data_IF_786058859409
#
_entry.id   IF_786058859409
#
_cell.length_a   1.000
_cell.length_b   1.000
_cell.length_c   1.000
_cell.angle_alpha   90.00
_cell.angle_beta   90.00
_cell.angle_gamma   90.00
#
_symmetry.space_group_name_H-M   'P 1'
#
loop_
_entity.id
_entity.type
_entity.pdbx_description
1 polymer ?
#
# COMPACT_ATOMS: atom_id res chain seq x y z
N UNK A 1 14.80 -17.34 -17.24
CA UNK A 1 14.81 -16.98 -15.57
C UNK A 1 15.80 -16.00 -15.73
N UNK A 2 16.99 -16.13 -16.68
CA UNK A 2 18.10 -15.00 -16.36
C UNK A 2 18.18 -14.23 -16.23
N UNK A 3 17.55 -13.16 -16.55
CA UNK A 3 17.04 -11.82 -16.66
C UNK A 3 17.15 -11.43 -15.66
N UNK A 4 16.13 -12.13 -14.36
CA UNK A 4 15.80 -11.69 -12.89
C UNK A 4 16.90 -11.42 -12.02
N UNK A 5 17.87 -12.41 -12.35
CA UNK A 5 18.79 -12.79 -11.60
C UNK A 5 19.48 -11.44 -11.12
N UNK A 6 20.22 -10.56 -12.07
CA UNK A 6 21.34 -9.26 -11.78
C UNK A 6 20.37 -8.41 -10.47
N UNK A 7 18.73 -8.53 -10.61
CA UNK A 7 18.09 -8.39 -9.01
C UNK A 7 18.21 -8.78 -7.87
N UNK A 8 18.64 -10.32 -7.55
CA UNK A 8 18.38 -11.02 -6.77
C UNK A 8 19.37 -10.21 -5.85
N UNK A 9 19.11 -10.55 -4.43
CA UNK A 9 20.03 -10.03 -3.58
C UNK A 9 21.27 -10.77 -3.33
N UNK A 10 22.44 -10.31 -3.35
CA UNK A 10 23.52 -11.24 -3.04
C UNK A 10 23.75 -12.38 -1.74
N UNK A 11 23.02 -11.80 -0.97
CA UNK A 11 23.31 -12.31 0.57
C UNK A 11 22.48 -13.12 0.35
N UNK A 12 21.03 -12.94 0.13
CA UNK A 12 19.60 -13.84 0.77
C UNK A 12 19.63 -15.02 -0.38
N UNK A 13 20.29 -14.75 -1.91
CA UNK A 13 19.88 -14.97 -3.14
C UNK A 13 18.35 -15.27 -3.60
N UNK A 14 17.39 -13.99 -2.42
CA UNK A 14 16.25 -13.93 -2.97
C UNK A 14 16.33 -12.67 -3.99
N UNK A 15 14.92 -12.56 -4.71
CA UNK A 15 14.62 -12.09 -5.97
C UNK A 15 13.44 -11.15 -5.87
N UNK A 16 13.43 -9.51 -5.69
CA UNK A 16 12.30 -8.97 -5.78
C UNK A 16 11.18 -8.85 -6.58
N UNK A 17 11.29 -9.29 -7.70
CA UNK A 17 10.58 -9.17 -8.61
C UNK A 17 10.68 -10.58 -9.70
N UNK A 18 10.58 -11.91 -8.78
CA UNK A 18 10.53 -12.68 -9.10
C UNK A 18 8.79 -13.32 -8.83
N UNK A 19 7.68 -13.78 -9.28
CA UNK A 19 6.35 -13.77 -9.00
C UNK A 19 6.32 -15.01 -8.18
N UNK A 20 5.83 -14.66 -6.84
CA UNK A 20 5.88 -16.09 -6.02
C UNK A 20 4.33 -16.62 -6.42
N UNK A 21 4.71 -17.71 -7.46
CA UNK A 21 3.84 -18.44 -8.45
C UNK A 21 3.63 -19.47 -7.04
N UNK A 22 2.15 -19.05 -6.56
CA UNK A 22 1.59 -20.36 -6.48
C UNK A 22 1.13 -21.44 -6.92
N UNK A 23 1.36 -22.88 -6.87
CA UNK A 23 1.38 -23.77 -7.74
C UNK A 23 0.24 -24.03 -7.93
N UNK A 24 -0.88 -24.32 -8.40
CA UNK A 24 -2.38 -24.26 -8.85
C UNK A 24 -2.29 -25.53 -9.52
N UNK A 25 -2.71 -26.50 -8.56
CA UNK A 25 -2.84 -27.79 -9.77
C UNK A 25 -3.78 -27.74 -10.79
N UNK A 26 -3.55 -28.39 -11.79
CA UNK A 26 -4.23 -28.21 -12.92
C UNK A 26 -5.94 -28.75 -12.73
N UNK A 27 -6.90 -27.52 -12.69
CA UNK A 27 -8.08 -28.62 -12.17
C UNK A 27 -8.78 -29.25 -13.45
N UNK A 28 -9.68 -30.13 -12.83
CA UNK A 28 -10.30 -30.95 -13.87
C UNK A 28 -11.68 -29.91 -14.90
N UNK A 29 -12.12 -30.42 -16.04
CA UNK A 29 -13.13 -29.46 -16.65
C UNK A 29 -14.06 -29.05 -15.92
N UNK A 30 -14.99 -30.35 -14.87
CA UNK A 30 -15.81 -29.93 -14.41
C UNK A 30 -15.89 -29.14 -13.04
N UNK A 31 -14.20 -28.67 -12.53
CA UNK A 31 -13.94 -27.49 -11.55
C UNK A 31 -13.49 -26.66 -12.26
N UNK A 32 -13.26 -26.41 -13.09
CA UNK A 32 -13.07 -25.32 -13.89
C UNK A 32 -14.65 -24.62 -14.52
N UNK A 33 -15.96 -25.29 -14.82
CA UNK A 33 -17.08 -24.79 -15.31
C UNK A 33 -17.92 -24.38 -13.34
N UNK A 34 -17.30 -25.47 -13.00
CA UNK A 34 -18.33 -24.67 -11.25
C UNK A 34 -17.80 -23.67 -11.23
N UNK A 35 -16.12 -23.57 -10.93
CA UNK A 35 -15.41 -22.03 -11.01
C UNK A 35 -16.13 -20.95 -11.65
N UNK A 36 -15.97 -21.04 -13.54
CA UNK A 36 -16.40 -20.61 -13.98
C UNK A 36 -18.14 -20.12 -13.42
N UNK A 37 -18.89 -20.60 -13.63
CA UNK A 37 -20.15 -20.79 -12.82
C UNK A 37 -20.74 -19.29 -11.45
N UNK A 38 -19.55 -20.22 -10.50
CA UNK A 38 -19.37 -18.81 -9.73
C UNK A 38 -18.88 -18.01 -9.18
N UNK A 39 -17.27 -18.46 -9.60
CA UNK A 39 -16.62 -17.53 -9.49
C UNK A 39 -16.52 -16.09 -10.33
N UNK A 40 -16.92 -16.41 -11.82
CA UNK A 40 -17.28 -15.17 -12.44
C UNK A 40 -18.05 -13.76 -12.33
N UNK A 41 -19.54 -14.38 -11.64
CA UNK A 41 -20.34 -13.92 -11.05
C UNK A 41 -20.08 -13.06 -10.01
N UNK A 42 -19.03 -14.01 -8.97
CA UNK A 42 -18.85 -13.04 -7.28
C UNK A 42 -17.43 -12.02 -8.30
N UNK A 43 -16.80 -12.52 -9.27
CA UNK A 43 -15.57 -11.15 -9.29
C UNK A 43 -15.89 -9.83 -10.01
N UNK A 44 -17.33 -10.10 -10.99
CA UNK A 44 -17.92 -9.03 -11.34
C UNK A 44 -18.36 -7.90 -10.45
N UNK A 45 -19.45 -9.01 -9.42
CA UNK A 45 -20.00 -8.16 -8.20
C UNK A 45 -18.43 -7.06 -7.54
N UNK A 46 -17.36 -8.09 -6.87
CA UNK A 46 -16.41 -7.61 -6.69
C UNK A 46 -15.99 -6.54 -7.68
N UNK A 47 -15.89 -6.58 -8.52
CA UNK A 47 -15.01 -5.26 -9.44
C UNK A 47 -16.06 -4.12 -9.63
N UNK A 48 -17.42 -4.33 -9.51
CA UNK A 48 -18.65 -3.09 -9.32
C UNK A 48 -18.24 -2.64 -8.05
N UNK A 49 -18.18 -3.22 -7.01
CA UNK A 49 -17.68 -2.61 -5.59
C UNK A 49 -17.12 -1.79 -5.53
N UNK A 50 -15.88 -2.53 -6.12
CA UNK A 50 -14.43 -1.65 -6.09
C UNK A 50 -14.39 -0.28 -7.22
N UNK A 51 -15.26 -0.61 -8.32
CA UNK A 51 -14.94 0.52 -8.99
C UNK A 51 -15.93 1.90 -8.64
N UNK A 52 -17.16 1.06 -7.77
CA UNK A 52 -17.98 2.01 -6.73
C UNK A 52 -17.00 2.90 -5.90
N UNK A 53 -15.96 2.17 -5.18
CA UNK A 53 -15.22 2.68 -4.35
C UNK A 53 -14.64 3.65 -5.12
N UNK A 54 -13.79 3.57 -6.09
CA UNK A 54 -13.12 4.93 -6.74
C UNK A 54 -13.69 5.67 -6.79
N UNK A 55 -15.31 5.77 -7.42
CA UNK A 55 -15.57 6.54 -7.66
C UNK A 55 -15.84 8.12 -6.50
N UNK A 56 -16.04 6.68 -5.92
CA UNK A 56 -16.51 7.85 -4.03
C UNK A 56 -15.24 8.52 -3.84
N UNK A 57 -14.22 7.85 -4.08
CA UNK A 57 -12.78 8.71 -3.62
C UNK A 57 -12.39 9.69 -4.46
N UNK A 58 -13.08 9.43 -5.35
CA UNK A 58 -13.14 10.47 -6.41
C UNK A 58 -13.77 12.06 -6.21
N UNK A 59 -15.18 11.28 -5.56
CA UNK A 59 -16.12 12.38 -5.25
C UNK A 59 -15.80 13.40 -3.98
N UNK A 60 -14.82 12.05 -2.77
CA UNK A 60 -14.36 12.88 -1.56
C UNK A 60 -13.48 14.26 -2.13
N UNK A 61 -12.62 13.75 -3.10
CA UNK A 61 -11.34 14.74 -3.06
C UNK A 61 -11.93 15.61 -3.95
N UNK A 62 -13.10 15.63 -4.71
CA UNK A 62 -13.78 16.77 -5.18
C UNK A 62 -14.10 17.79 -4.00
N UNK A 63 -15.12 16.54 -3.04
CA UNK A 63 -15.92 17.30 -2.07
C UNK A 63 -15.02 18.16 -1.39
N UNK A 64 -14.07 17.61 -0.98
CA UNK A 64 -12.75 18.22 -0.04
C UNK A 64 -12.16 19.64 -0.67
N UNK A 65 -12.32 19.65 -1.79
CA UNK A 65 -11.62 21.03 -2.56
C UNK A 65 -13.06 21.81 -2.39
N UNK A 66 -14.18 21.15 -2.17
CA UNK A 66 -14.99 22.28 -2.25
C UNK A 66 -14.88 23.07 -0.89
N UNK A 67 -14.96 22.02 -0.05
CA UNK A 67 -14.64 22.62 1.32
C UNK A 67 -13.20 23.18 2.09
N UNK A 68 -12.53 23.69 1.04
CA UNK A 68 -11.54 23.66 1.50
C UNK A 68 -11.18 25.42 2.01
N UNK A 69 -12.05 26.52 1.73
CA UNK A 69 -12.60 27.83 2.92
C UNK A 69 -12.90 27.49 4.17
N UNK A 70 -13.38 25.91 4.77
CA UNK A 70 -13.51 25.41 6.16
C UNK A 70 -12.82 24.28 6.36
N UNK A 71 -11.39 24.39 6.93
CA UNK A 71 -10.87 23.74 7.30
C UNK A 71 -11.17 22.70 8.87
N UNK A 72 -12.01 23.13 9.43
CA UNK A 72 -12.54 22.62 10.73
C UNK A 72 -13.41 21.61 10.30
N UNK A 73 -14.34 21.41 9.42
CA UNK A 73 -15.00 20.49 8.73
C UNK A 73 -13.99 19.49 7.94
N UNK A 74 -13.70 20.01 6.94
CA UNK A 74 -13.34 19.36 6.02
C UNK A 74 -11.97 18.29 6.54
N UNK A 75 -11.48 18.36 7.36
CA UNK A 75 -10.60 17.07 7.91
C UNK A 75 -11.50 15.83 8.76
N UNK A 76 -12.46 16.23 9.19
CA UNK A 76 -13.00 15.18 9.96
C UNK A 76 -14.24 14.30 8.56
N UNK A 77 -14.82 15.15 7.73
CA UNK A 77 -15.37 15.18 6.40
C UNK A 77 -14.71 14.17 6.00
N UNK A 78 -13.32 14.44 5.40
CA UNK A 78 -12.20 13.83 4.59
C UNK A 78 -11.72 12.38 5.28
N UNK A 79 -11.56 12.41 6.48
CA UNK A 79 -11.28 11.09 7.37
C UNK A 79 -11.94 10.14 6.92
N UNK A 80 -13.41 10.34 7.47
CA UNK A 80 -14.57 9.75 7.22
C UNK A 80 -14.88 9.15 5.65
N UNK A 81 -14.95 9.82 4.91
CA UNK A 81 -14.87 9.76 3.74
C UNK A 81 -14.04 8.43 2.93
N UNK A 82 -13.02 8.87 3.68
CA UNK A 82 -11.61 8.57 2.91
C UNK A 82 -11.69 7.21 3.66
N UNK A 83 -11.95 6.30 4.56
CA UNK A 83 -11.96 5.25 5.43
C UNK A 83 -13.09 4.44 4.95
N UNK A 84 -14.10 4.54 4.16
CA UNK A 84 -14.90 4.67 3.94
C UNK A 84 -15.10 3.94 2.20
N UNK A 85 -14.41 4.77 1.74
CA UNK A 85 -14.13 4.87 0.41
C UNK A 85 -12.92 3.40 0.33
N UNK A 86 -11.92 3.66 1.01
CA UNK A 86 -10.45 2.85 1.21
C UNK A 86 -11.11 1.43 1.55
N UNK A 87 -12.01 1.16 2.48
CA UNK A 87 -13.03 0.16 3.07
C UNK A 87 -13.43 -0.78 2.07
N UNK A 88 -14.34 0.12 1.15
CA UNK A 88 -15.05 -0.52 0.30
C UNK A 88 -14.25 -0.89 -1.18
N UNK A 89 -13.04 -0.41 -1.00
CA UNK A 89 -12.10 -0.78 -2.76
C UNK A 89 -11.53 -1.87 -2.22
N UNK A 90 -10.82 -1.85 -1.10
CA UNK A 90 -10.38 -2.75 -0.25
C UNK A 90 -11.38 -4.57 0.10
N UNK A 91 -13.05 -4.47 0.32
CA UNK A 91 -13.69 -5.22 0.42
C UNK A 91 -13.91 -5.63 -0.87
N UNK A 92 -13.90 -4.99 -2.10
CA UNK A 92 -13.88 -4.75 -3.57
C UNK A 92 -12.97 -6.01 -4.10
N UNK A 93 -11.68 -5.61 -3.11
CA UNK A 93 -10.20 -6.49 -3.75
C UNK A 93 -10.50 -7.99 -3.11
N UNK A 94 -11.49 -8.17 -1.64
CA UNK A 94 -11.08 -9.20 -1.35
C UNK A 94 -10.68 -9.53 -0.03
N UNK A 95 -10.16 -8.15 0.69
CA UNK A 95 -10.27 -7.90 1.59
C UNK A 95 -10.86 -7.93 3.08
N UNK A 96 -11.58 -8.48 3.61
CA UNK A 96 -12.61 -8.63 4.49
C UNK A 96 -12.10 -8.01 5.88
N UNK A 97 -12.43 -6.79 5.99
CA UNK A 97 -12.11 -6.64 7.41
C UNK A 97 -10.56 -6.67 7.97
N UNK A 98 -10.09 -5.92 7.75
CA UNK A 98 -8.59 -5.06 7.85
C UNK A 98 -8.41 -5.26 9.25
N UNK A 99 -8.79 -6.38 9.83
CA UNK A 99 -8.28 -6.90 11.11
C UNK A 99 -7.06 -8.10 10.80
N UNK A 100 -6.21 -7.53 9.90
CA UNK A 100 -4.72 -8.23 9.92
C UNK A 100 -4.24 -8.07 11.55
N UNK A 101 -3.52 -8.75 11.56
CA UNK A 101 -2.51 -8.52 12.97
C UNK A 101 -1.67 -7.88 12.99
N UNK A 102 -1.68 -6.67 13.74
CA UNK A 102 -0.97 -5.68 14.03
C UNK A 102 0.34 -6.10 14.88
N UNK A 103 0.93 -6.96 14.39
CA UNK A 103 2.20 -7.43 15.32
C UNK A 103 3.05 -6.50 14.88
N UNK A 104 3.34 -6.28 16.11
CA UNK A 104 4.46 -5.63 16.28
C UNK A 104 5.91 -6.41 16.66
N UNK A 105 7.13 -5.50 15.81
CA UNK A 105 8.01 -6.02 15.34
C UNK A 105 8.96 -6.69 16.40
N UNK A 106 9.28 -7.80 16.16
CA UNK A 106 9.96 -8.65 17.06
C UNK A 106 11.50 -7.66 17.76
N UNK A 107 11.79 -6.60 18.56
CA UNK A 107 12.91 -6.32 19.00
C UNK A 107 13.93 -7.38 19.30
N UNK A 108 13.68 -7.99 19.48
CA UNK A 108 14.81 -9.09 19.81
C UNK A 108 15.73 -10.14 17.99
N UNK A 109 14.60 -10.49 17.53
CA UNK A 109 14.84 -11.30 16.41
C UNK A 109 15.40 -10.33 15.69
N UNK A 110 14.67 -8.74 15.51
CA UNK A 110 15.55 -7.56 14.62
C UNK A 110 17.11 -7.04 15.05
N UNK A 111 17.75 -7.47 16.19
CA UNK A 111 18.80 -7.15 17.28
C UNK A 111 18.20 -5.60 17.29
N UNK A 112 17.51 -5.03 17.56
CA UNK A 112 17.48 -3.40 17.50
C UNK A 112 16.41 -3.48 18.99
N UNK A 113 16.77 -2.19 19.64
CA UNK A 113 16.73 -1.55 21.04
C UNK A 113 15.07 -1.40 20.86
N UNK A 114 14.46 -1.97 21.98
CA UNK A 114 13.48 -1.68 22.11
C UNK A 114 13.03 -0.20 22.14
N UNK A 115 11.63 0.85 22.21
CA UNK A 115 11.89 2.00 22.40
C UNK A 115 11.83 1.97 23.83
N UNK A 116 12.26 3.09 24.26
CA UNK A 116 12.37 3.81 26.15
C UNK A 116 10.80 3.91 26.04
N UNK A 117 9.96 4.44 25.10
CA UNK A 117 8.42 5.12 25.57
C UNK A 117 7.63 3.95 25.19
N UNK A 118 7.08 2.99 25.63
CA UNK A 118 5.90 1.99 26.08
C UNK A 118 5.53 1.48 24.15
N UNK A 119 4.59 0.78 23.66
CA UNK A 119 4.33 0.19 23.01
C UNK A 119 3.68 0.98 21.78
N UNK A 120 4.39 2.01 21.25
CA UNK A 120 3.45 2.80 19.95
C UNK A 120 3.33 1.70 18.87
N UNK A 121 2.33 2.11 18.42
CA UNK A 121 2.01 0.78 16.82
C UNK A 121 2.59 2.17 15.86
N UNK A 122 2.50 1.85 14.81
CA UNK A 122 3.51 2.60 13.72
C UNK A 122 2.04 3.30 13.25
N UNK A 123 1.01 2.47 13.10
CA UNK A 123 -0.72 3.05 12.89
C UNK A 123 -1.18 4.20 13.65
N UNK A 124 -0.42 4.06 14.80
CA UNK A 124 -1.06 5.16 15.54
C UNK A 124 -0.33 6.39 15.67
N UNK A 125 0.61 6.74 14.25
CA UNK A 125 1.31 7.91 14.06
C UNK A 125 0.10 9.07 13.91
N UNK A 126 1.06 10.03 14.16
CA UNK A 126 0.57 11.71 14.87
C UNK A 126 0.56 12.51 13.72
N UNK A 127 0.12 13.28 14.03
CA UNK A 127 0.18 14.52 12.42
C UNK A 127 1.80 14.85 12.21
N UNK A 128 2.23 15.19 10.80
CA UNK A 128 3.51 14.94 10.25
C UNK A 128 4.30 13.55 10.50
N UNK A 129 3.97 12.77 11.97
CA UNK A 129 4.88 11.62 11.69
C UNK A 129 5.19 10.99 10.09
N UNK A 130 6.46 11.07 10.09
CA UNK A 130 7.07 9.89 8.99
C UNK A 130 6.67 8.73 8.57
N UNK A 131 6.03 8.16 8.31
CA UNK A 131 5.58 6.46 8.26
C UNK A 131 6.51 6.16 6.67
N UNK A 132 7.36 5.20 7.09
CA UNK A 132 7.92 4.57 5.74
C UNK A 132 7.38 3.09 5.95
N UNK A 133 7.01 2.94 4.31
CA UNK A 133 6.76 1.73 4.22
C UNK A 133 7.31 0.88 2.91
N UNK A 134 7.19 -0.46 3.14
CA UNK A 134 7.14 -0.80 1.74
C UNK A 134 6.43 -0.87 0.73
N UNK A 135 6.37 -0.36 -0.25
CA UNK A 135 5.35 -0.71 -1.42
C UNK A 135 5.62 -2.04 -2.35
N UNK A 136 4.18 -3.20 -2.38
CA UNK A 136 3.83 -4.17 -3.26
C UNK A 136 2.71 -3.79 -3.98
N UNK A 137 1.24 -3.51 -3.84
CA UNK A 137 0.67 -2.98 -4.43
C UNK A 137 -0.60 -2.00 -4.35
N UNK A 138 -1.34 -1.90 -5.03
CA UNK A 138 -2.62 -0.97 -5.03
C UNK A 138 -3.13 -0.64 -3.26
N UNK A 139 -3.15 -2.10 -3.15
CA UNK A 139 -3.97 -2.63 -1.01
C UNK A 139 -3.12 -1.86 -0.36
N UNK A 140 -1.63 -1.79 -0.54
CA UNK A 140 -1.02 -1.10 0.68
C UNK A 140 -1.32 0.38 0.70
N UNK A 141 -1.70 0.88 -0.32
CA UNK A 141 -1.86 2.46 -0.63
C UNK A 141 -3.60 2.48 0.06
N UNK A 142 -4.50 1.38 -0.42
CA UNK A 142 -5.37 1.58 0.23
C UNK A 142 -5.84 1.39 1.68
N UNK A 143 -4.83 0.21 2.25
CA UNK A 143 -4.69 0.16 3.73
C UNK A 143 -3.81 1.59 4.73
N UNK A 144 -3.06 1.88 4.44
CA UNK A 144 -2.70 2.82 4.59
C UNK A 144 -3.50 3.92 4.85
N UNK A 145 -4.36 4.37 3.76
CA UNK A 145 -5.06 5.28 3.18
C UNK A 145 -6.24 5.40 4.41
N UNK A 146 -7.13 4.07 4.19
CA UNK A 146 -7.92 3.74 5.38
C UNK A 146 -7.67 3.87 6.62
N UNK A 147 -6.31 3.60 7.11
CA UNK A 147 -5.84 3.71 8.61
C UNK A 147 -5.10 4.99 9.09
N UNK A 148 -4.61 5.78 8.46
CA UNK A 148 -3.57 6.64 8.51
C UNK A 148 -4.04 7.95 7.57
N UNK A 149 -5.12 8.19 6.86
CA UNK A 149 -5.79 8.97 6.11
C UNK A 149 -3.91 9.88 5.46
N UNK A 150 -3.41 9.43 5.34
CA UNK A 150 -1.87 10.27 4.78
C UNK A 150 -2.11 10.88 3.68
N UNK A 151 -0.72 11.73 3.82
CA UNK A 151 -0.04 12.62 2.48
C UNK A 151 0.64 11.39 2.49
N UNK A 152 0.75 10.72 0.90
CA UNK A 152 1.25 9.68 0.18
C UNK A 152 2.98 10.13 -0.25
N UNK A 153 4.32 9.52 -0.46
CA UNK A 153 5.41 10.72 -0.83
C UNK A 153 5.97 9.35 -1.67
N UNK A 154 6.32 9.50 -2.51
CA UNK A 154 6.92 8.63 -3.63
C UNK A 154 8.07 9.24 -4.14
N UNK A 155 9.45 8.85 -4.32
CA UNK A 155 10.71 9.21 -4.92
C UNK A 155 10.12 9.34 -6.11
N UNK A 156 10.87 10.62 -7.15
CA UNK A 156 10.40 11.17 -8.70
C UNK A 156 12.15 10.06 -9.16
N UNK A 157 11.88 10.61 -10.29
CA UNK A 157 13.03 9.70 -10.95
C UNK A 157 14.66 9.92 -10.98
N UNK A 158 15.08 11.56 -10.27
CA UNK A 158 15.95 11.84 -9.37
C UNK A 158 15.97 11.89 -8.23
N UNK A 159 15.08 10.42 -7.27
CA UNK A 159 15.05 10.43 -6.41
C UNK A 159 14.42 11.83 -5.28
N UNK A 160 13.74 13.10 -5.65
CA UNK A 160 13.99 13.83 -4.39
C UNK A 160 12.17 13.12 -4.27
N UNK A 161 11.49 13.55 -3.05
CA UNK A 161 10.32 13.37 -2.40
C UNK A 161 9.17 13.89 -3.39
N UNK A 162 8.66 13.40 -3.76
CA UNK A 162 6.94 14.13 -4.21
C UNK A 162 5.47 13.33 -3.62
N UNK A 163 4.50 14.72 -2.65
CA UNK A 163 3.72 14.00 -2.47
C UNK A 163 2.84 13.92 -3.24
N UNK A 164 1.86 13.04 -2.61
CA UNK A 164 0.58 12.66 -3.41
C UNK A 164 -0.52 12.68 -2.75
N UNK A 165 -1.94 13.11 -2.98
CA UNK A 165 -2.74 12.66 -2.55
C UNK A 165 -3.32 10.82 -2.37
N UNK A 166 -4.11 10.74 -2.33
CA UNK A 166 -5.05 8.74 -2.39
C UNK A 166 -5.10 8.68 -3.72
N UNK A 167 -5.40 9.51 -4.47
CA UNK A 167 -6.02 9.24 -5.78
C UNK A 167 -4.60 9.23 -6.79
N UNK A 168 -3.76 10.21 -6.58
CA UNK A 168 -2.51 10.46 -6.55
C UNK A 168 -1.89 8.97 -6.51
N UNK A 169 -1.84 8.28 -5.82
CA UNK A 169 -0.95 7.33 -4.83
C UNK A 169 -1.33 5.89 -5.09
N UNK A 170 -2.83 5.56 -5.69
CA UNK A 170 -3.35 4.95 -6.47
C UNK A 170 -2.93 4.97 -7.90
N UNK A 171 -2.76 5.36 -8.36
CA UNK A 171 -2.41 6.01 -9.88
C UNK A 171 -1.22 5.61 -10.00
N UNK A 172 -0.34 6.09 -9.11
CA UNK A 172 1.19 5.70 -9.16
C UNK A 172 1.35 4.66 -8.50
N UNK A 173 0.79 3.43 -7.67
CA UNK A 173 0.72 2.41 -7.34
C UNK A 173 0.39 1.24 -8.73
N UNK A 174 -0.35 2.04 -9.45
CA UNK A 174 -1.03 1.12 -10.51
C UNK A 174 0.22 1.22 -11.98
N UNK A 175 0.69 2.08 -11.79
CA UNK A 175 1.50 2.34 -12.87
C UNK A 175 2.13 1.25 -13.42
N UNK A 176 2.61 0.87 -14.23
CA UNK A 176 3.78 0.24 -15.27
C UNK A 176 5.13 0.91 -15.23
N UNK A 177 4.62 2.07 -15.87
CA UNK A 177 6.43 2.61 -15.34
C UNK A 177 6.07 3.79 -14.49
N UNK A 178 6.68 3.96 -13.16
CA UNK A 178 7.25 4.75 -12.61
C UNK A 178 7.95 5.89 -12.48
N UNK A 179 8.25 6.48 -14.11
CA UNK A 179 9.01 7.50 -13.96
C UNK A 179 8.77 9.08 -13.57
N UNK A 180 8.29 9.36 -12.50
CA UNK A 180 7.63 10.70 -12.62
C UNK A 180 8.80 11.29 -13.17
N UNK A 181 8.73 12.87 -13.73
CA UNK A 181 9.32 14.11 -14.30
C UNK A 181 10.09 14.57 -12.72
N UNK A 182 11.01 14.89 -12.63
CA UNK A 182 11.57 15.64 -11.53
C UNK A 182 10.33 16.63 -11.03
N UNK A 183 10.27 16.32 -9.57
CA UNK A 183 9.20 16.73 -8.79
C UNK A 183 9.29 18.28 -8.56
N UNK A 184 9.01 19.38 -8.21
CA UNK A 184 8.88 20.91 -7.64
C UNK A 184 10.26 20.33 -6.44
N UNK A 185 11.43 21.07 -6.27
CA UNK A 185 12.18 20.76 -5.23
C UNK A 185 11.47 21.11 -4.01
N UNK A 186 11.26 20.32 -3.02
CA UNK A 186 10.67 20.02 -1.81
C UNK A 186 11.07 19.21 -1.16
N UNK A 187 11.68 19.57 -0.01
CA UNK A 187 12.13 18.25 1.23
C UNK A 187 11.11 17.42 1.86
N UNK A 188 11.63 16.22 2.20
CA UNK A 188 10.98 15.46 3.06
C UNK A 188 10.17 16.21 3.94
N UNK A 189 11.01 16.84 4.65
CA UNK A 189 10.78 18.27 5.79
C UNK A 189 9.38 19.14 5.80
N UNK A 190 9.58 19.64 4.33
CA UNK A 190 8.78 20.58 4.22
C UNK A 190 7.43 20.18 3.85
N UNK A 191 7.09 18.55 3.34
CA UNK A 191 6.24 17.56 3.13
C UNK A 191 5.45 17.31 4.90
N UNK A 192 6.29 17.32 5.50
CA UNK A 192 6.18 16.80 6.75
C UNK A 192 5.27 17.93 7.53
N UNK A 193 5.79 19.02 7.55
CA UNK A 193 5.46 20.14 8.06
C UNK A 193 4.05 20.70 7.78
N UNK A 194 3.79 20.79 6.38
CA UNK A 194 2.64 20.82 5.39
C UNK A 194 1.71 19.76 6.21
N UNK A 195 2.15 18.74 6.35
CA UNK A 195 1.17 17.61 6.59
C UNK A 195 0.86 17.74 8.03
N UNK A 196 1.86 18.17 8.83
CA UNK A 196 1.38 18.41 10.41
C UNK A 196 0.47 19.51 10.58
N UNK A 197 0.47 20.73 9.77
CA UNK A 197 -1.02 21.98 9.28
C UNK A 197 -2.06 21.24 9.43
N UNK A 198 -1.86 20.17 8.19
CA UNK A 198 -3.10 19.65 7.36
C UNK A 198 -3.37 18.26 8.35
N UNK A 199 -3.19 17.71 9.56
CA UNK A 199 -3.39 16.78 10.46
C UNK A 199 -3.61 15.57 9.73
N UNK A 200 -2.39 15.22 8.76
CA UNK A 200 -2.15 14.16 8.57
C UNK A 200 -0.86 13.82 8.73
N UNK A 201 -0.52 12.58 9.28
CA UNK A 201 0.74 11.59 9.09
C UNK A 201 1.05 11.65 7.62
N UNK A 202 2.52 11.41 7.42
CA UNK A 202 2.99 11.06 5.80
C UNK A 202 3.61 9.66 5.83
N UNK A 203 3.29 9.42 4.62
CA UNK A 203 3.55 7.87 4.30
C UNK A 203 4.47 7.63 3.26
N UNK A 204 6.01 7.12 3.58
CA UNK A 204 6.83 7.91 2.38
C UNK A 204 7.44 5.86 1.91
N UNK A 205 7.01 5.59 0.69
CA UNK A 205 7.36 4.59 -0.29
C UNK A 205 8.66 4.78 -0.25
N UNK A 206 9.35 4.67 0.12
CA UNK A 206 10.96 4.88 -0.19
C UNK A 206 11.66 4.39 -1.47
N UNK A 207 11.59 3.05 -1.36
CA UNK A 207 11.47 1.75 -2.63
C UNK A 207 11.74 2.61 -4.26
N UNK A 208 10.54 3.29 -4.06
CA UNK A 208 9.88 3.81 -5.77
C UNK A 208 9.49 2.98 -6.32
N UNK A 209 9.69 1.84 -6.30
CA UNK A 209 9.15 0.34 -7.27
C UNK A 209 8.32 -0.13 -6.19
N UNK A 210 7.59 -1.55 -6.72
CA UNK A 210 6.95 -2.12 -6.20
C UNK A 210 7.58 -3.71 -6.02
N UNK A 211 7.73 -4.00 -4.75
CA UNK A 211 8.58 -5.23 -5.00
C UNK A 211 7.53 -6.71 -4.97
N UNK A 212 8.01 -8.13 -4.77
CA UNK A 212 7.21 -9.24 -4.59
C UNK A 212 6.49 -9.50 -3.35
N UNK A 213 7.45 -8.36 -2.20
CA UNK A 213 7.36 -8.10 -0.86
C UNK A 213 7.96 -9.45 0.42
N UNK A 214 8.81 -10.58 -0.90
CA UNK A 214 10.00 -11.25 -0.21
C UNK A 214 10.87 -10.30 0.53
N UNK A 215 11.56 -9.07 -0.15
CA UNK A 215 12.74 -8.21 -0.12
C UNK A 215 12.01 -6.77 0.31
N UNK A 216 12.80 -6.10 0.76
CA UNK A 216 13.00 -4.46 0.17
C UNK A 216 13.91 -4.06 -0.41
N UNK A 217 13.36 -2.98 -1.49
CA UNK A 217 14.94 -2.70 -2.01
C UNK A 217 14.89 -1.42 -1.11
N UNK A 218 16.64 -0.90 -2.17
CA UNK A 218 17.44 -0.37 -1.22
C UNK A 218 16.59 0.99 -1.74
N UNK A 219 16.45 1.90 -0.38
CA UNK A 219 15.93 3.51 -0.53
C UNK A 219 16.58 4.21 -1.23
N UNK A 220 16.15 5.36 -2.11
CA UNK A 220 16.73 6.46 -2.41
C UNK A 220 16.92 7.37 -1.50
N UNK A 221 18.62 7.56 -1.60
CA UNK A 221 19.22 8.37 -0.48
C UNK A 221 18.67 9.82 -0.47
N UNK A 222 18.13 10.08 -1.60
CA UNK A 222 17.86 11.34 -2.21
C UNK A 222 16.45 11.84 -2.11
N UNK A 223 15.51 10.84 -1.47
CA UNK A 223 14.55 11.14 -0.39
C UNK A 223 14.41 11.57 0.68
N UNK A 224 15.56 11.67 1.38
CA UNK A 224 15.71 11.97 3.06
C UNK A 224 16.41 13.34 2.85
N UNK A 225 17.02 13.45 1.38
CA UNK A 225 17.73 15.19 1.71
C UNK A 225 16.92 16.05 2.34
N UNK A 226 17.68 16.68 3.03
CA UNK A 226 17.10 17.76 3.90
C UNK A 226 16.48 17.33 5.43
N UNK A 227 16.33 15.83 5.61
CA UNK A 227 16.15 16.10 6.83
C UNK A 227 17.59 15.36 8.24
N UNK A 228 17.24 16.36 8.65
CA UNK A 228 18.50 16.71 9.78
C UNK A 228 18.40 15.07 10.84
N UNK A 229 17.26 14.52 11.11
CA UNK A 229 16.55 13.78 12.35
C UNK A 229 15.66 12.93 12.21
N UNK A 230 15.75 11.78 11.96
CA UNK A 230 14.41 11.10 12.19
C UNK A 230 13.80 11.16 13.56
N UNK A 231 14.00 12.08 14.39
CA UNK A 231 13.72 12.20 16.27
C UNK A 231 12.61 12.89 16.20
N UNK A 232 13.31 14.62 15.15
CA UNK A 232 12.62 15.85 14.68
C UNK A 232 12.25 16.16 13.53
N UNK A 233 11.60 17.11 13.72
CA UNK A 233 10.35 17.85 14.26
C UNK A 233 8.95 17.02 14.91
N UNK A 234 9.05 16.01 13.69
CA UNK A 234 7.33 15.00 13.37
C UNK A 234 7.59 13.38 14.42
N UNK A 235 8.66 12.80 14.44
CA UNK A 235 8.70 11.68 15.16
C UNK A 235 8.93 10.74 13.96
N UNK A 236 9.18 9.50 13.65
CA UNK A 236 9.03 8.73 12.85
C UNK A 236 8.38 6.78 13.17
N UNK A 237 8.02 6.19 12.14
CA UNK A 237 7.47 5.14 12.23
C UNK A 237 7.83 4.31 11.05
N UNK A 238 8.05 2.55 11.26
CA UNK A 238 8.33 1.91 10.26
C UNK A 238 6.83 1.00 10.43
N UNK A 239 6.25 0.67 9.13
CA UNK A 239 5.50 -0.07 8.76
C UNK A 239 5.83 -1.16 7.62
N UNK A 240 5.63 -2.32 7.78
CA UNK A 240 5.90 -3.43 7.07
C UNK A 240 4.73 -4.22 6.49
N UNK A 241 4.08 -4.33 5.48
CA UNK A 241 3.07 -4.75 5.05
C UNK A 241 3.43 -6.14 4.38
N UNK A 242 3.49 -7.59 4.98
CA UNK A 242 3.32 -8.62 4.33
C UNK A 242 1.94 -9.15 4.07
N UNK A 243 1.87 -9.94 3.09
CA UNK A 243 1.02 -10.53 2.27
C UNK A 243 1.13 -11.91 2.72
N UNK A 244 -0.16 -13.09 3.26
CA UNK A 244 0.28 -14.49 2.63
C UNK A 244 0.26 -15.35 1.95
N UNK A 245 1.92 -15.72 1.56
CA UNK A 245 2.54 -15.97 0.33
C UNK A 245 1.65 -17.49 -0.08
N UNK A 246 0.45 -17.84 0.54
CA UNK A 246 0.04 -18.89 0.23
C UNK A 246 -1.73 -18.76 0.00
N UNK A 247 -1.59 -17.06 -0.28
CA UNK A 247 -3.03 -16.54 -0.55
C UNK A 247 -2.99 -16.07 -2.07
N UNK A 248 -4.13 -16.35 -2.54
CA UNK A 248 -4.30 -16.36 -4.05
C UNK A 248 -3.87 -14.64 -4.39
N UNK A 249 -3.99 -14.02 -3.87
CA UNK A 249 -4.03 -12.35 -3.91
C UNK A 249 -1.92 -12.25 -4.08
N UNK A 250 -1.75 -11.90 -5.11
CA UNK A 250 -0.38 -11.68 -5.19
C UNK A 250 -0.53 -10.33 -5.87
N UNK A 251 0.05 -9.01 -4.56
CA UNK A 251 -0.07 -7.83 -4.86
C UNK A 251 0.41 -7.21 -5.94
N UNK A 252 1.60 -7.76 -6.81
CA UNK A 252 2.71 -7.87 -7.30
C UNK A 252 2.53 -7.97 -9.40
N UNK A 253 1.82 -6.80 -9.48
CA UNK A 253 1.57 -6.21 -10.77
C UNK A 253 2.78 -6.51 -11.69
N UNK A 254 4.30 -7.14 -12.09
CA UNK A 254 5.19 -7.66 -12.52
C UNK A 254 4.76 -7.85 -13.79
N UNK A 255 3.94 -7.95 -14.41
CA UNK A 255 2.90 -8.39 -15.70
C UNK A 255 1.49 -8.23 -16.14
N UNK A 256 0.92 -7.33 -17.05
CA UNK A 256 -0.17 -6.90 -17.27
C UNK A 256 -0.23 -5.41 -17.14
N UNK A 257 -1.48 -4.94 -17.94
CA UNK A 257 -2.07 -3.95 -17.52
C UNK A 257 -2.80 -3.06 -16.33
N UNK A 258 -2.56 -2.14 -15.51
CA UNK A 258 -3.59 -1.57 -14.19
C UNK A 258 -4.42 -1.94 -14.26
N UNK A 259 -5.31 -2.53 -15.07
CA UNK A 259 -6.41 -2.57 -15.10
C UNK A 259 -6.83 -4.18 -15.25
N UNK A 260 -5.96 -5.00 -16.03
CA UNK A 260 -6.04 -6.55 -16.56
C UNK A 260 -5.82 -7.53 -15.06
N UNK A 261 -5.01 -6.43 -14.09
CA UNK A 261 -4.59 -7.36 -12.92
C UNK A 261 -5.55 -7.32 -11.49
N UNK A 262 -6.33 -6.39 -11.43
CA UNK A 262 -7.02 -6.59 -10.76
C UNK A 262 -8.36 -7.32 -11.28
N UNK A 263 -8.49 -7.21 -12.74
CA UNK A 263 -9.32 -8.06 -13.08
C UNK A 263 -9.36 -9.68 -13.03
N UNK A 264 -7.80 -9.72 -13.48
CA UNK A 264 -7.67 -11.13 -13.66
C UNK A 264 -7.08 -11.28 -12.09
N UNK A 265 -7.29 -10.80 -11.21
CA UNK A 265 -6.85 -11.26 -9.62
C UNK A 265 -8.90 -11.02 -8.95
N UNK A 266 -9.67 -9.93 -9.53
CA UNK A 266 -11.51 -10.38 -9.18
C UNK A 266 -11.98 -11.57 -9.81
N UNK A 267 -11.39 -12.19 -11.23
CA UNK A 267 -12.17 -12.96 -11.55
C UNK A 267 -11.81 -14.50 -11.75
N UNK A 268 -10.47 -14.50 -10.87
CA UNK A 268 -9.77 -15.79 -10.49
C UNK A 268 -9.88 -15.97 -8.85
N UNK A 269 -10.20 -15.20 -8.43
CA UNK A 269 -10.39 -15.01 -6.85
C UNK A 269 -11.27 -15.37 -6.05
N UNK A 270 -11.70 -16.56 -6.24
CA UNK A 270 -13.03 -16.98 -4.91
C UNK A 270 -12.36 -18.18 -4.00
N UNK A 271 -10.90 -18.19 -3.58
CA UNK A 271 -10.30 -19.30 -2.73
C UNK A 271 -10.25 -18.42 -1.45
N UNK A 272 -10.61 -16.77 -1.29
CA UNK A 272 -10.53 -15.94 -0.50
C UNK A 272 -11.67 -16.01 0.67
N UNK A 273 -12.64 -17.38 0.83
CA UNK A 273 -13.12 -18.36 1.81
C UNK A 273 -12.34 -18.86 2.71
N UNK A 274 -11.39 -19.33 2.42
CA UNK A 274 -10.36 -19.68 3.45
C UNK A 274 -8.45 -19.34 3.98
N UNK A 275 -8.91 -19.20 4.89
CA UNK A 275 -7.80 -18.66 5.53
C UNK A 275 -6.78 -17.39 5.27
N UNK A 276 -7.23 -16.49 5.81
CA UNK A 276 -6.64 -16.12 7.38
C UNK A 276 -6.77 -16.82 8.09
N UNK A 277 -5.48 -17.72 8.83
CA UNK A 277 -6.17 -18.86 9.15
C UNK A 277 -5.56 -18.02 10.97
N UNK A 278 -6.33 -18.02 11.81
CA UNK A 278 -5.94 -17.75 13.13
C UNK A 278 -4.71 -19.13 13.12
N UNK A 279 -3.39 -19.00 13.77
CA UNK A 279 -2.72 -19.68 14.31
C UNK A 279 -2.60 -18.44 15.66
N UNK A 280 -3.27 -19.23 16.78
CA UNK A 280 -2.40 -19.22 17.85
C UNK A 280 -2.44 -20.74 18.47
N UNK A 281 -1.52 -21.14 19.08
CA UNK A 281 -0.71 -21.85 19.35
C UNK A 281 -1.26 -23.47 18.71
#
# INVERSE_FOLDING_TARGET
MEKFRQFGDGGTGVNPFTPLWCHLKASSLPMRLLKAVVLVPLGLLKFCVFATAIIWLILTELLCKLLSPIPLLRRPIHWFLNYAGCSMALLGLGFWFTAGSNEVADHRRLKILPPKAGRQYALDAKRGTIVLSNLQGLTDVLYLGMKLCPTFVFPAADGSPVAFSILGALRRAGARRATLPPGKPQTLAEIAETARSGWCPVVVFAEGARTNGSCVLAWKPKTFEGLESFEKPCGTALVALEYNKFGAYTPHHTVGTAFRHPTHNLLLDASNMCSIMLQMP
#
